data_IF_089362307536
#
_entry.id   IF_089362307536
#
_cell.length_a   1.000
_cell.length_b   1.000
_cell.length_c   1.000
_cell.angle_alpha   90.00
_cell.angle_beta   90.00
_cell.angle_gamma   90.00
#
_symmetry.space_group_name_H-M   'P 1'
#
loop_
_entity.id
_entity.type
_entity.pdbx_description
1 polymer ?
#
# COMPACT_ATOMS: atom_id res chain seq x y z
N UNK A 1 -1.10 -16.41 2.41
CA UNK A 1 -0.82 -14.82 2.37
C UNK A 1 -0.70 -14.31 1.16
N UNK A 2 -1.46 -13.61 1.00
CA UNK A 2 -1.02 -13.07 -0.22
C UNK A 2 -0.49 -11.65 0.02
N UNK A 3 -0.17 -10.83 -1.86
CA UNK A 3 0.80 -9.92 -1.68
C UNK A 3 -0.18 -8.89 -2.88
N UNK A 4 0.12 -7.69 -1.95
CA UNK A 4 -1.00 -6.52 -3.20
C UNK A 4 0.67 -5.52 -3.81
N UNK A 5 0.06 -5.16 -4.76
CA UNK A 5 1.11 -4.13 -5.30
C UNK A 5 0.38 -3.01 -5.63
N UNK A 6 0.73 -1.87 -5.38
CA UNK A 6 -0.39 -0.87 -5.92
C UNK A 6 0.90 0.31 -6.29
N UNK A 7 0.56 1.15 -6.94
CA UNK A 7 1.12 2.28 -7.94
C UNK A 7 1.10 3.66 -6.96
N UNK A 8 1.77 4.22 -6.62
CA UNK A 8 1.47 5.41 -6.41
C UNK A 8 1.37 6.60 -7.07
N UNK A 9 0.43 7.38 -7.36
CA UNK A 9 -0.03 8.47 -8.11
C UNK A 9 0.40 9.57 -7.62
N UNK A 10 0.89 9.92 -6.72
CA UNK A 10 1.37 10.91 -6.35
C UNK A 10 2.11 10.78 -5.03
N UNK A 11 4.07 11.13 -5.12
CA UNK A 11 5.07 10.58 -4.31
C UNK A 11 5.74 11.88 -4.21
N UNK A 12 5.40 12.84 -3.53
CA UNK A 12 6.36 13.86 -3.67
C UNK A 12 7.29 14.30 -2.56
N UNK A 13 7.54 12.98 -1.53
CA UNK A 13 9.25 13.55 -0.42
C UNK A 13 8.95 12.38 -0.08
N UNK A 14 10.40 11.91 0.37
CA UNK A 14 10.48 10.78 0.90
C UNK A 14 9.83 10.20 1.87
N UNK A 15 9.49 11.26 3.23
CA UNK A 15 8.58 10.91 4.11
C UNK A 15 7.32 10.60 4.12
N UNK A 16 6.90 10.73 2.96
CA UNK A 16 5.76 10.31 2.46
C UNK A 16 5.70 8.62 2.24
N UNK A 17 6.77 8.24 1.81
CA UNK A 17 6.97 7.09 1.48
C UNK A 17 6.80 6.38 3.05
N UNK A 18 7.09 6.52 4.42
CA UNK A 18 7.42 6.08 5.30
C UNK A 18 6.07 6.18 6.16
N UNK A 19 5.35 7.11 5.57
CA UNK A 19 3.92 7.17 6.11
C UNK A 19 3.04 6.12 5.64
N UNK A 20 3.25 6.09 4.08
CA UNK A 20 2.51 5.14 3.42
C UNK A 20 2.62 3.89 3.71
N UNK A 21 3.94 3.78 4.23
CA UNK A 21 3.86 2.15 4.75
C UNK A 21 3.88 1.85 6.62
N UNK A 22 3.67 2.75 6.76
CA UNK A 22 3.18 3.00 8.05
C UNK A 22 1.46 2.84 8.41
N UNK A 23 0.61 3.31 7.47
CA UNK A 23 -0.66 3.19 7.33
C UNK A 23 -1.23 1.84 6.97
N UNK A 24 -0.13 1.44 5.88
CA UNK A 24 -0.64 0.10 5.60
C UNK A 24 -0.11 -1.40 6.64
N UNK A 25 1.06 -0.82 7.23
CA UNK A 25 1.39 -2.00 8.45
C UNK A 25 0.50 -1.83 9.81
N UNK A 26 -0.24 -0.27 9.79
CA UNK A 26 -1.32 -0.73 10.89
C UNK A 26 -2.62 -1.18 10.60
N UNK A 27 -2.93 -1.86 9.05
CA UNK A 27 -4.32 -1.91 8.94
C UNK A 27 -4.03 -3.75 9.45
N UNK A 28 -4.79 -3.89 10.23
CA UNK A 28 -4.89 -5.08 11.04
C UNK A 28 -4.78 -6.62 9.55
N UNK A 29 -4.11 -7.53 9.76
CA UNK A 29 -4.17 -8.55 8.81
C UNK A 29 -2.63 -8.01 7.38
N UNK A 30 -2.31 -7.02 7.86
CA UNK A 30 -0.58 -6.73 7.02
C UNK A 30 -0.11 -7.43 7.79
N UNK A 31 1.27 -7.93 7.25
CA UNK A 31 2.27 -8.12 7.63
C UNK A 31 3.75 -7.40 7.90
N UNK A 32 3.31 -7.24 6.05
CA UNK A 32 4.90 -6.61 5.90
C UNK A 32 4.60 -5.02 4.93
N UNK A 33 4.71 -4.10 4.78
CA UNK A 33 4.38 -2.83 3.54
C UNK A 33 6.24 -2.74 4.00
N UNK A 34 6.13 -2.13 2.14
CA UNK A 34 7.34 -2.09 1.33
C UNK A 34 6.97 -0.72 0.30
N UNK A 35 7.69 0.16 0.69
CA UNK A 35 7.45 1.26 -0.62
C UNK A 35 8.90 0.98 -1.55
N UNK A 36 8.80 1.60 -2.71
CA UNK A 36 9.99 1.26 -3.83
C UNK A 36 9.47 2.58 -4.43
N UNK A 37 10.08 4.08 -4.05
CA UNK A 37 10.42 5.31 -4.13
C UNK A 37 10.74 5.21 -5.32
N UNK A 38 11.64 4.50 -6.10
CA UNK A 38 12.00 4.88 -7.37
C UNK A 38 11.65 4.03 -8.42
N UNK A 39 10.53 3.42 -8.12
CA UNK A 39 9.47 2.81 -9.13
C UNK A 39 8.07 3.20 -8.73
N UNK A 40 8.12 4.01 -7.74
CA UNK A 40 6.69 4.64 -6.86
C UNK A 40 5.68 3.46 -7.28
N UNK A 41 6.05 2.47 -6.43
CA UNK A 41 5.21 1.15 -6.41
C UNK A 41 5.16 0.90 -4.15
N UNK A 42 3.92 0.42 -4.32
CA UNK A 42 4.16 -0.04 -2.50
C UNK A 42 3.77 -1.43 -2.60
N UNK A 43 4.55 -2.47 -2.03
CA UNK A 43 4.10 -4.43 -1.87
C UNK A 43 3.75 -4.45 -0.75
N UNK A 44 2.36 -5.03 -0.29
CA UNK A 44 1.81 -5.08 1.13
C UNK A 44 2.06 -6.86 0.98
N UNK A 45 2.02 -7.21 1.98
CA UNK A 45 2.01 -8.46 2.30
C UNK A 45 0.67 -8.72 3.36
N UNK A 46 -0.26 -9.40 3.29
CA UNK A 46 -1.33 -9.29 4.48
C UNK A 46 -1.99 -10.66 4.07
N UNK A 47 -2.30 -10.91 5.05
CA UNK A 47 -3.46 -11.94 4.87
C UNK A 47 -4.53 -12.17 3.73
N UNK A 48 -5.20 -13.15 3.81
CA UNK A 48 -6.03 -13.51 2.18
C UNK A 48 -7.32 -12.55 2.66
N UNK A 49 -7.82 -12.09 3.80
CA UNK A 49 -8.92 -11.49 4.23
C UNK A 49 -8.91 -10.40 4.16
N UNK A 50 -7.71 -9.83 3.91
CA UNK A 50 -7.24 -8.20 3.53
C UNK A 50 -7.50 -8.20 2.11
N UNK A 51 -8.22 -7.06 1.75
CA UNK A 51 -8.22 -7.14 0.62
C UNK A 51 -7.64 -5.75 0.11
N UNK A 52 -7.25 -5.69 -1.34
CA UNK A 52 -6.52 -4.72 -1.79
C UNK A 52 -6.68 -3.34 -1.74
N UNK A 53 -8.46 -3.08 -1.87
CA UNK A 53 -9.66 -2.11 -2.27
C UNK A 53 -9.88 -1.92 -0.29
N UNK A 54 -9.18 -2.33 0.44
CA UNK A 54 -9.43 -1.95 1.77
C UNK A 54 -7.97 -1.11 2.33
N UNK A 55 -7.08 -1.66 1.77
CA UNK A 55 -5.60 -0.69 1.48
C UNK A 55 -5.71 0.65 0.94
N UNK A 56 -6.35 0.22 -0.42
CA UNK A 56 -6.12 1.25 -1.27
C UNK A 56 -7.15 2.86 -0.55
N UNK A 57 -8.62 2.44 0.08
CA UNK A 57 -9.16 3.06 0.75
C UNK A 57 -8.57 4.03 1.94
N UNK A 58 -7.67 3.07 2.68
CA UNK A 58 -7.05 3.72 3.75
C UNK A 58 -6.00 4.72 3.30
N UNK A 59 -4.82 4.29 2.09
CA UNK A 59 -3.77 5.61 1.62
C UNK A 59 -5.35 6.36 0.98
N UNK A 60 -5.86 6.17 0.49
CA UNK A 60 -6.33 7.53 -0.66
C UNK A 60 -7.42 8.44 0.99
N UNK A 61 -7.90 7.60 2.11
CA UNK A 61 -8.35 8.76 3.13
C UNK A 61 -7.45 9.35 3.73
N UNK A 62 -6.16 8.96 3.82
CA UNK A 62 -4.78 9.90 4.39
C UNK A 62 -4.14 11.22 3.21
N UNK A 63 -4.97 10.95 2.28
CA UNK A 63 -4.55 11.33 1.10
C UNK A 63 -3.33 11.52 0.21
N UNK A 64 -3.44 9.93 0.59
CA UNK A 64 -1.93 9.63 -0.59
C UNK A 64 -3.10 8.22 -1.56
N UNK A 65 -3.26 8.94 -3.33
CA UNK A 65 -3.89 7.72 -3.79
C UNK A 65 -2.84 7.22 -4.64
N UNK A 66 -3.40 6.34 -4.39
CA UNK A 66 -2.92 5.16 -5.14
C UNK A 66 -3.80 4.42 -6.04
N UNK A 67 -3.02 3.26 -7.04
CA UNK A 67 -4.17 2.32 -8.13
C UNK A 67 -3.61 1.25 -7.75
N UNK A 68 -4.11 0.03 -8.19
CA UNK A 68 -3.98 -1.16 -7.36
C UNK A 68 -3.48 -2.12 -9.02
N UNK A 69 -1.59 -2.57 -8.85
CA UNK A 69 -1.58 -2.80 -10.25
C UNK A 69 -1.60 -4.21 -9.89
N UNK A 70 -1.88 -4.83 -9.05
CA UNK A 70 -1.77 -6.68 -8.71
C UNK A 70 -3.64 -6.82 -8.66
N UNK A 71 -3.74 -7.47 -9.17
CA UNK A 71 -5.48 -8.70 -8.92
C UNK A 71 -4.38 -10.01 -8.39
N UNK A 72 -5.26 -9.81 -6.91
CA UNK A 72 -5.01 -11.43 -6.40
C UNK A 72 -5.75 -12.74 -7.14
N UNK A 73 -4.71 -12.93 -7.53
CA UNK A 73 -6.01 -14.86 -8.34
C UNK A 73 -6.11 -15.30 -7.01
#
# INVERSE_FOLDING_TARGET
MATSTFKVLKLDCHSCAMVMEGICEDTAGVTKAEVNSGKRIIVVEHEESVTPTALKQALDAEGYPVEVLTSPL
#
